data_IF_771922686708
#
_entry.id   IF_771922686708
#
_cell.length_a   1.000
_cell.length_b   1.000
_cell.length_c   1.000
_cell.angle_alpha   90.00
_cell.angle_beta   90.00
_cell.angle_gamma   90.00
#
_symmetry.space_group_name_H-M   'P 1'
#
loop_
_entity.id
_entity.type
_entity.pdbx_description
1 polymer ?
#
# COMPACT_ATOMS: atom_id res chain seq x y z
N UNK A 1 5.08 7.98 -8.56
CA UNK A 1 4.11 7.42 -9.86
C UNK A 1 3.09 7.45 -9.84
N UNK A 2 2.89 6.38 -8.04
CA UNK A 2 1.42 5.83 -7.96
C UNK A 2 0.51 7.40 -7.49
N UNK A 3 1.38 8.66 -7.14
CA UNK A 3 -0.03 9.36 -7.20
C UNK A 3 -0.36 10.42 -8.48
N UNK A 4 -0.54 9.78 -9.95
CA UNK A 4 -1.03 10.67 -10.79
C UNK A 4 -2.53 9.50 -11.11
N UNK A 5 -2.41 8.23 -10.52
CA UNK A 5 -3.77 7.30 -11.08
C UNK A 5 -4.39 7.79 -9.98
N UNK A 6 -4.43 7.93 -8.77
CA UNK A 6 -5.25 8.20 -7.70
C UNK A 6 -4.92 9.42 -7.05
N UNK A 7 -5.61 10.59 -7.02
CA UNK A 7 -5.46 11.67 -6.09
C UNK A 7 -6.42 11.13 -4.99
N UNK A 8 -5.48 10.46 -4.16
CA UNK A 8 -5.59 10.03 -3.02
C UNK A 8 -6.08 10.94 -2.08
N UNK A 9 -7.59 11.63 -1.95
CA UNK A 9 -8.08 12.11 -0.52
C UNK A 9 -8.96 11.02 -0.09
N UNK A 10 -9.19 12.00 0.91
CA UNK A 10 -10.42 11.69 1.78
C UNK A 10 -11.88 11.32 1.28
N UNK A 11 -11.91 12.17 0.09
CA UNK A 11 -13.20 11.85 -0.79
C UNK A 11 -13.10 10.50 -1.76
N UNK A 12 -11.92 10.16 -2.30
CA UNK A 12 -11.36 9.08 -3.28
C UNK A 12 -11.77 8.01 -2.02
N UNK A 13 -10.74 7.79 -1.19
CA UNK A 13 -10.95 6.48 -0.52
C UNK A 13 -12.00 6.35 0.51
N UNK A 14 -13.20 7.58 0.74
CA UNK A 14 -14.50 7.06 1.15
C UNK A 14 -15.58 6.67 -0.04
N UNK A 15 -15.28 7.26 -0.79
CA UNK A 15 -15.73 6.41 -2.36
C UNK A 15 -15.50 4.90 -2.33
N UNK A 16 -13.91 4.78 -2.27
CA UNK A 16 -13.90 3.43 -3.08
C UNK A 16 -14.27 2.23 -1.43
N UNK A 17 -14.46 2.61 -0.01
CA UNK A 17 -14.50 2.18 0.49
C UNK A 17 -15.87 1.92 0.76
N UNK A 18 -17.11 2.64 0.61
CA UNK A 18 -18.20 2.91 -0.05
C UNK A 18 -18.55 1.07 -1.05
N UNK A 19 -17.57 1.21 -2.07
CA UNK A 19 -18.12 0.64 -3.19
C UNK A 19 -17.65 -0.62 -2.75
N UNK A 20 -16.21 -0.99 -2.00
CA UNK A 20 -15.77 -2.17 -1.15
C UNK A 20 -16.57 -2.81 0.00
N UNK A 21 -17.23 -1.76 0.50
CA UNK A 21 -18.62 -2.25 1.49
C UNK A 21 -19.39 -2.87 1.01
N UNK A 22 -19.72 -1.92 0.03
CA UNK A 22 -21.39 -3.00 -1.28
C UNK A 22 -21.04 -3.99 -1.97
N UNK A 23 -19.69 -4.35 -1.86
CA UNK A 23 -18.94 -5.88 -2.56
C UNK A 23 -18.86 -6.43 -1.50
N UNK A 24 -18.19 -6.45 -0.60
CA UNK A 24 -18.29 -7.59 0.93
C UNK A 24 -20.15 -7.93 1.16
N UNK A 25 -21.17 -6.84 0.89
CA UNK A 25 -22.33 -7.13 1.64
C UNK A 25 -23.25 -7.96 0.37
N UNK A 26 -22.44 -7.57 -0.70
CA UNK A 26 -22.82 -9.09 -2.13
C UNK A 26 -22.12 -10.41 -1.71
N UNK A 27 -21.01 -10.41 -1.49
CA UNK A 27 -20.24 -11.40 -1.30
C UNK A 27 -20.98 -12.31 0.06
N UNK A 28 -21.10 -11.41 1.37
CA UNK A 28 -21.88 -11.74 2.56
C UNK A 28 -23.62 -12.54 1.62
N UNK A 29 -24.25 -12.00 0.93
CA UNK A 29 -25.13 -12.53 0.39
C UNK A 29 -25.11 -13.70 0.12
N UNK A 30 -24.43 -13.58 -1.14
CA UNK A 30 -23.98 -14.66 -1.91
C UNK A 30 -23.73 -16.10 -1.57
N UNK A 31 -22.78 -15.94 -0.46
CA UNK A 31 -22.12 -17.17 0.44
C UNK A 31 -23.31 -18.02 1.02
N UNK A 32 -24.52 -17.11 1.75
CA UNK A 32 -25.59 -17.22 1.97
C UNK A 32 -26.19 -18.55 1.60
N UNK A 33 -26.32 -17.76 -0.08
CA UNK A 33 -27.69 -18.36 -1.06
C UNK A 33 -26.66 -19.61 -1.46
N UNK A 34 -25.59 -19.77 -1.51
CA UNK A 34 -25.17 -21.09 -2.46
C UNK A 34 -23.67 -21.12 -2.22
N UNK A 35 -23.06 -21.52 -0.85
CA UNK A 35 -21.84 -21.40 -0.38
C UNK A 35 -20.75 -22.78 -1.01
N UNK A 36 -20.97 -23.27 -2.19
CA UNK A 36 -20.05 -24.38 -2.80
C UNK A 36 -20.03 -23.89 -3.85
N UNK A 37 -21.14 -23.15 -4.75
CA UNK A 37 -20.45 -22.54 -6.23
C UNK A 37 -20.08 -21.72 -5.89
N UNK A 38 -19.99 -20.54 -5.30
CA UNK A 38 -19.12 -19.13 -5.32
C UNK A 38 -17.56 -19.20 -4.95
N UNK A 39 -17.24 -20.51 -3.95
CA UNK A 39 -16.33 -20.89 -3.61
C UNK A 39 -15.61 -20.95 -4.37
N UNK A 40 -15.39 -21.69 -5.46
CA UNK A 40 -14.72 -22.06 -6.75
C UNK A 40 -14.13 -21.08 -7.56
N UNK A 41 -15.59 -20.05 -7.88
CA UNK A 41 -15.31 -18.73 -9.26
C UNK A 41 -14.58 -17.93 -7.86
N UNK A 42 -14.83 -17.95 -6.50
CA UNK A 42 -14.27 -16.71 -5.87
C UNK A 42 -12.64 -17.08 -5.76
N UNK A 43 -12.15 -18.11 -6.39
CA UNK A 43 -10.68 -18.86 -5.83
C UNK A 43 -10.09 -18.33 -7.26
N UNK A 44 -10.74 -18.61 -8.37
CA UNK A 44 -10.26 -18.39 -9.52
C UNK A 44 -9.96 -16.58 -9.80
N UNK A 45 -10.96 -15.79 -9.32
CA UNK A 45 -11.06 -14.68 -9.06
C UNK A 45 -9.56 -14.24 -7.99
N UNK A 46 -9.64 -14.79 -7.29
CA UNK A 46 -8.63 -14.55 -6.11
C UNK A 46 -7.06 -14.60 -7.26
N UNK A 47 -6.98 -15.95 -7.44
CA UNK A 47 -6.06 -16.21 -8.33
C UNK A 47 -5.53 -15.48 -9.40
N UNK A 48 -6.86 -15.33 -10.12
CA UNK A 48 -6.53 -13.57 -11.69
C UNK A 48 -6.12 -12.48 -10.58
N UNK A 49 -6.78 -12.09 -9.38
CA UNK A 49 -6.10 -10.84 -8.85
C UNK A 49 -5.00 -11.02 -8.54
N UNK A 50 -4.12 -11.50 -7.65
CA UNK A 50 -3.42 -12.36 -7.31
C UNK A 50 -2.27 -12.07 -8.27
N UNK A 51 -2.41 -12.81 -9.93
CA UNK A 51 -1.74 -12.86 -10.88
C UNK A 51 -1.44 -11.15 -11.10
N UNK A 52 -2.47 -10.51 -11.69
CA UNK A 52 -2.52 -9.13 -12.00
C UNK A 52 -1.48 -8.20 -11.13
N UNK A 53 -1.88 -8.91 -9.76
CA UNK A 53 -1.09 -8.00 -8.52
C UNK A 53 0.55 -7.95 -8.84
N UNK A 54 0.70 -9.44 -8.78
CA UNK A 54 2.31 -10.05 -9.17
C UNK A 54 3.04 -9.28 -10.46
N UNK A 55 2.28 -9.39 -11.64
CA UNK A 55 2.24 -8.33 -13.14
C UNK A 55 2.59 -7.13 -12.82
N UNK A 56 2.10 -6.39 -11.75
CA UNK A 56 1.63 -4.82 -11.64
C UNK A 56 2.45 -4.22 -10.73
N UNK A 57 2.63 -5.24 -9.72
CA UNK A 57 3.38 -4.91 -8.46
C UNK A 57 4.86 -5.56 -8.08
N UNK A 58 5.40 -6.14 -8.82
CA UNK A 58 6.38 -7.01 -8.79
C UNK A 58 6.70 -6.91 -10.23
N UNK A 59 6.78 -6.39 -11.39
CA UNK A 59 6.89 -6.11 -12.50
C UNK A 59 7.81 -4.96 -12.56
N UNK A 60 8.90 -4.62 -12.97
CA UNK A 60 9.38 -3.11 -13.53
C UNK A 60 8.79 -2.70 -14.73
N UNK A 61 7.20 -2.32 -14.58
CA UNK A 61 6.94 -2.21 -15.43
C UNK A 61 7.41 -0.53 -16.51
N UNK A 62 7.88 0.09 -15.71
CA UNK A 62 8.54 0.70 -16.18
C UNK A 62 9.87 1.40 -16.05
N UNK A 63 10.69 -0.01 -16.09
CA UNK A 63 12.35 0.32 -16.16
C UNK A 63 13.05 -1.04 -16.20
N UNK A 64 13.38 -1.76 -17.36
CA UNK A 64 14.01 -3.00 -17.80
C UNK A 64 15.51 -2.51 -16.52
N UNK A 65 15.52 -1.44 -17.13
CA UNK A 65 17.10 -0.65 -17.11
C UNK A 65 17.43 -0.98 -15.24
N UNK A 66 16.25 -1.04 -14.44
CA UNK A 66 16.79 -0.89 -12.53
C UNK A 66 16.91 -2.69 -12.16
N UNK A 67 16.76 -3.25 -13.40
CA UNK A 67 16.84 -5.20 -12.90
C UNK A 67 18.51 -4.73 -12.44
N UNK A 68 18.77 -5.18 -11.26
CA UNK A 68 20.42 -5.77 -10.56
C UNK A 68 20.89 -4.31 -10.19
N UNK A 69 20.02 -3.12 -10.22
CA UNK A 69 20.69 -1.94 -9.86
C UNK A 69 21.07 -1.86 -8.65
N UNK A 70 20.33 -2.71 -7.93
CA UNK A 70 20.11 -2.25 -6.56
C UNK A 70 20.55 -3.99 -5.73
N UNK A 71 21.43 -3.95 -4.20
CA UNK A 71 21.79 -4.64 -3.74
C UNK A 71 20.76 -5.26 -3.45
N UNK A 72 20.72 -6.82 -2.97
CA UNK A 72 19.43 -7.64 -2.10
C UNK A 72 19.80 -6.99 -1.02
N UNK A 73 18.82 -6.42 -0.72
CA UNK A 73 18.94 -5.98 1.12
C UNK A 73 17.48 -6.29 1.67
N UNK A 74 17.12 -6.80 2.97
CA UNK A 74 15.92 -6.72 3.49
C UNK A 74 15.67 -6.33 4.66
N UNK A 75 15.10 -5.01 4.89
CA UNK A 75 14.43 -4.51 6.04
C UNK A 75 14.14 -4.77 6.90
N UNK A 76 14.67 -5.64 7.86
CA UNK A 76 13.78 -6.15 8.77
C UNK A 76 13.24 -5.39 9.92
N UNK A 77 12.19 -4.56 9.88
CA UNK A 77 11.37 -3.47 10.59
C UNK A 77 9.81 -2.94 10.63
N UNK A 78 9.11 -3.93 11.32
CA UNK A 78 7.69 -3.82 11.24
C UNK A 78 7.61 -2.64 11.23
N UNK A 79 7.96 -1.09 12.04
CA UNK A 79 7.72 -0.15 11.99
C UNK A 79 8.19 1.08 10.93
N UNK A 80 8.75 0.30 10.24
CA UNK A 80 9.63 1.20 8.61
C UNK A 80 8.30 1.82 8.72
N UNK A 81 7.19 1.96 7.99
CA UNK A 81 5.95 2.35 7.30
C UNK A 81 5.89 3.81 8.45
N UNK A 82 6.05 3.63 9.71
CA UNK A 82 6.10 4.78 10.85
C UNK A 82 7.06 5.56 11.19
N UNK A 83 7.96 4.98 11.18
CA UNK A 83 9.13 5.76 11.23
C UNK A 83 9.61 6.43 10.00
N UNK A 84 9.69 5.87 8.78
CA UNK A 84 9.59 6.94 7.41
C UNK A 84 8.46 7.96 7.48
N UNK A 85 7.29 7.80 7.95
CA UNK A 85 5.84 8.72 7.98
C UNK A 85 6.49 9.68 9.53
N UNK A 86 7.18 9.51 10.46
CA UNK A 86 7.82 10.42 11.41
C UNK A 86 9.12 10.95 11.12
N UNK A 87 10.03 10.47 10.15
CA UNK A 87 10.94 11.10 9.50
C UNK A 87 10.82 11.99 8.76
N UNK A 88 9.78 11.84 7.54
CA UNK A 88 9.49 12.97 6.52
C UNK A 88 8.21 13.93 7.64
N UNK A 89 8.12 13.78 8.77
CA UNK A 89 6.82 15.13 9.23
C UNK A 89 7.89 15.69 9.93
N UNK A 90 9.28 15.50 10.27
CA UNK A 90 10.43 16.06 11.29
C UNK A 90 11.51 16.63 10.57
N UNK A 91 12.08 15.90 9.73
CA UNK A 91 13.58 16.28 9.03
C UNK A 91 12.78 15.85 7.44
N UNK A 92 12.61 16.87 6.59
CA UNK A 92 12.39 16.80 5.49
C UNK A 92 13.29 16.27 4.19
N UNK A 93 13.59 15.48 4.02
CA UNK A 93 14.69 14.74 2.43
C UNK A 93 15.63 15.98 1.96
N UNK A 94 14.54 16.80 1.28
CA UNK A 94 14.41 17.75 0.58
C UNK A 94 13.81 18.59 0.08
N UNK A 95 13.84 19.48 -1.19
CA UNK A 95 13.67 19.96 -1.88
C UNK A 95 13.59 20.02 -3.51
N UNK A 96 12.70 19.84 -4.31
CA UNK A 96 13.43 20.01 -5.97
C UNK A 96 12.77 21.24 -5.92
N UNK A 97 13.72 21.74 -6.69
CA UNK A 97 13.18 23.66 -7.89
C UNK A 97 13.36 22.80 -8.67
N UNK A 98 12.18 23.52 -9.53
CA UNK A 98 12.34 23.56 -11.00
C UNK A 98 13.08 24.71 -11.59
N UNK A 99 13.63 24.31 -12.33
CA UNK A 99 14.20 25.18 -13.35
C UNK A 99 13.71 25.39 -14.50
N UNK A 100 12.89 24.70 -15.25
CA UNK A 100 12.88 24.92 -16.29
C UNK A 100 11.87 23.19 -16.67
N UNK A 101 11.16 23.60 -17.98
CA UNK A 101 10.13 22.30 -18.31
C UNK A 101 10.48 20.79 -18.22
N UNK A 102 11.76 20.28 -17.66
CA UNK A 102 12.37 19.17 -17.73
C UNK A 102 13.37 18.60 -16.81
N UNK A 103 13.53 17.19 -16.23
CA UNK A 103 14.38 16.75 -15.47
C UNK A 103 15.58 17.58 -15.94
N UNK A 104 15.83 17.39 -16.74
CA UNK A 104 17.38 18.20 -17.05
C UNK A 104 17.70 19.69 -16.56
N UNK A 105 16.41 20.46 -16.23
CA UNK A 105 16.62 21.88 -15.74
C UNK A 105 16.15 21.92 -14.22
N UNK A 106 15.98 20.53 -13.34
CA UNK A 106 15.47 20.49 -12.06
C UNK A 106 16.98 20.20 -10.82
N UNK A 107 16.92 21.17 -9.78
CA UNK A 107 17.90 20.84 -8.76
C UNK A 107 17.45 20.35 -7.25
N UNK A 108 17.93 19.66 -6.91
CA UNK A 108 17.58 18.73 -5.60
C UNK A 108 18.22 19.66 -4.64
N UNK A 109 17.41 20.18 -3.74
CA UNK A 109 17.83 20.45 -2.27
C UNK A 109 18.24 19.60 -1.23
N UNK A 110 19.06 18.93 -0.94
CA UNK A 110 18.94 17.90 0.00
C UNK A 110 18.95 18.66 1.72
N UNK A 111 18.25 18.62 2.34
CA UNK A 111 18.08 18.83 3.69
C UNK A 111 18.86 18.44 4.81
N UNK A 112 19.59 17.70 4.67
CA UNK A 112 19.90 16.55 5.69
C UNK A 112 21.70 16.63 5.39
N UNK A 113 22.36 16.84 6.13
CA UNK A 113 23.86 17.12 6.49
C UNK A 113 24.42 15.37 6.09
N UNK A 114 25.17 15.74 5.23
CA UNK A 114 25.84 14.08 4.73
C UNK A 114 27.35 14.67 5.26
N UNK A 115 27.64 12.96 6.01
CA UNK A 115 29.03 12.82 5.17
C UNK A 115 29.88 12.49 4.39
N UNK A 116 31.25 12.48 4.56
CA UNK A 116 31.83 12.02 3.15
C UNK A 116 31.47 11.07 2.65
N UNK A 117 31.32 9.87 3.25
CA UNK A 117 31.18 8.90 2.42
C UNK A 117 30.00 8.36 1.96
N UNK A 118 28.56 9.52 2.82
CA UNK A 118 27.42 9.77 1.89
C UNK A 118 27.10 10.45 1.28
N UNK A 119 27.95 11.72 1.01
CA UNK A 119 28.01 12.09 0.00
C UNK A 119 28.34 11.54 -1.48
N UNK A 120 29.73 10.32 -1.76
CA UNK A 120 30.07 9.93 -2.53
C UNK A 120 28.99 8.37 -2.73
N UNK A 121 28.53 8.05 -1.72
CA UNK A 121 26.83 7.23 -2.32
C UNK A 121 26.53 8.03 -2.94
N UNK A 122 25.63 9.56 -2.47
CA UNK A 122 24.70 10.17 -3.31
C UNK A 122 24.80 10.77 -4.39
N UNK A 123 26.71 10.19 -4.92
CA UNK A 123 27.12 10.91 -5.96
C UNK A 123 26.53 9.69 -7.14
N UNK A 124 27.32 8.71 -6.21
CA UNK A 124 26.96 7.19 -7.26
C UNK A 124 25.31 6.59 -7.93
N UNK A 125 24.28 7.67 -6.95
CA UNK A 125 23.10 7.28 -6.88
C UNK A 125 21.92 8.31 -7.50
N UNK A 126 22.85 9.58 -7.98
CA UNK A 126 22.96 10.79 -8.62
C UNK A 126 22.35 9.85 -10.38
N UNK A 127 21.03 10.35 -10.85
CA UNK A 127 20.33 9.90 -11.68
C UNK A 127 20.12 11.13 -12.93
N UNK A 128 19.95 11.56 -13.96
CA UNK A 128 19.42 12.62 -15.25
C UNK A 128 18.23 12.13 -15.06
N UNK A 129 17.23 11.15 -15.07
CA UNK A 129 15.98 10.68 -14.61
C UNK A 129 15.67 11.91 -13.56
N UNK A 130 16.30 12.17 -12.55
CA UNK A 130 16.00 12.34 -11.70
C UNK A 130 16.05 14.26 -10.80
N UNK A 131 17.32 14.86 -11.48
CA UNK A 131 17.50 15.84 -11.48
C UNK A 131 18.87 16.16 -12.03
N UNK A 132 18.77 17.58 -12.65
CA UNK A 132 20.04 18.17 -13.40
C UNK A 132 21.16 18.23 -12.54
N UNK A 133 20.99 18.67 -11.00
CA UNK A 133 21.96 19.00 -10.31
C UNK A 133 21.43 18.92 -8.63
N UNK A 134 22.55 18.08 -7.77
CA UNK A 134 22.36 18.21 -6.21
C UNK A 134 22.82 19.16 -5.46
N UNK A 135 22.72 19.39 -4.67
CA UNK A 135 22.79 19.82 -3.37
C UNK A 135 22.71 19.66 -2.03
N UNK A 136 24.26 19.13 -1.30
CA UNK A 136 23.78 18.87 -0.05
C UNK A 136 24.57 19.55 1.26
N UNK A 137 24.08 19.83 2.72
CA UNK A 137 25.03 20.48 3.53
C UNK A 137 25.81 19.35 3.86
N UNK A 138 27.04 19.31 4.23
CA UNK A 138 28.52 18.42 4.58
C UNK A 138 28.47 18.59 6.05
N UNK A 139 28.46 17.68 6.88
CA UNK A 139 28.71 17.37 8.50
C UNK A 139 29.96 18.28 8.49
N UNK A 140 31.11 18.56 7.88
CA UNK A 140 32.19 19.52 7.95
C UNK A 140 31.62 20.86 7.68
N UNK A 141 29.96 21.54 7.79
CA UNK A 141 29.92 22.97 7.78
C UNK A 141 29.91 23.30 6.26
N UNK A 142 30.35 22.26 5.42
CA UNK A 142 29.88 22.80 3.71
C UNK A 142 28.66 22.50 3.22
N UNK A 143 29.03 22.75 1.82
CA UNK A 143 27.54 22.21 0.77
C UNK A 143 28.71 21.88 -0.17
N UNK A 144 28.38 20.64 -0.52
CA UNK A 144 28.66 19.80 -2.04
C UNK A 144 27.27 20.40 -3.58
N UNK A 145 28.10 19.98 -4.10
CA UNK A 145 27.40 20.52 -5.48
C UNK A 145 27.81 19.43 -6.50
N UNK A 146 27.01 18.37 -7.32
CA UNK A 146 27.30 17.91 -8.00
C UNK A 146 26.42 17.60 -8.82
N UNK A 147 26.63 17.51 -10.24
CA UNK A 147 25.35 17.05 -11.55
C UNK A 147 25.24 15.87 -11.91
N UNK A 148 23.98 15.47 -12.51
CA UNK A 148 23.63 14.24 -12.49
C UNK A 148 24.18 12.98 -12.62
N UNK A 149 25.79 13.40 -12.98
CA UNK A 149 26.65 12.30 -13.58
C UNK A 149 27.53 11.85 -12.27
N UNK A 150 27.10 13.01 -11.17
CA UNK A 150 28.00 12.99 -9.55
C UNK A 150 29.33 13.46 -10.02
N UNK A 151 29.22 14.15 -10.84
CA UNK A 151 30.85 15.16 -11.48
C UNK A 151 30.35 16.79 -10.48
N UNK A 152 31.41 17.19 -10.22
CA UNK A 152 31.48 18.30 -9.50
C UNK A 152 31.14 19.72 -10.08
N UNK A 153 29.97 20.55 -9.89
CA UNK A 153 29.71 21.58 -10.78
C UNK A 153 30.79 22.64 -10.96
N UNK A 154 30.99 23.43 -11.99
CA UNK A 154 31.81 24.39 -12.46
C UNK A 154 31.48 25.48 -11.10
N UNK A 155 32.37 26.65 -11.35
CA UNK A 155 32.08 27.73 -10.10
C UNK A 155 31.39 28.74 -10.65
N UNK A 156 31.16 28.83 -12.16
CA UNK A 156 30.02 29.52 -12.85
C UNK A 156 28.48 29.28 -12.61
N UNK A 157 28.59 28.04 -13.02
CA UNK A 157 27.17 27.25 -13.00
C UNK A 157 26.87 27.18 -11.10
N UNK A 158 27.54 27.05 -10.53
CA UNK A 158 28.19 26.68 -8.97
C UNK A 158 27.35 28.47 -8.53
N UNK A 159 27.94 29.64 -8.88
CA UNK A 159 27.26 30.87 -8.56
C UNK A 159 26.20 30.77 -8.78
N UNK A 160 25.62 30.80 -10.24
CA UNK A 160 23.81 30.94 -10.41
C UNK A 160 22.95 30.44 -9.75
N UNK A 161 23.60 29.12 -9.41
CA UNK A 161 22.54 27.70 -8.69
C UNK A 161 22.49 28.77 -7.04
N UNK A 162 23.41 29.27 -6.51
CA UNK A 162 23.58 29.83 -5.08
C UNK A 162 22.74 31.22 -5.26
N UNK A 163 23.01 31.71 -5.91
CA UNK A 163 22.08 32.94 -6.52
C UNK A 163 20.38 32.55 -6.53
N UNK A 164 20.24 31.76 -6.26
CA UNK A 164 18.27 30.67 -6.49
C UNK A 164 17.95 31.26 -4.71
N UNK A 165 16.87 31.50 -4.42
CA UNK A 165 16.43 31.47 -3.16
C UNK A 165 16.61 29.76 -2.82
N UNK A 166 16.65 29.47 -1.87
CA UNK A 166 16.38 28.18 -1.27
C UNK A 166 14.81 27.84 -1.13
N UNK A 167 14.35 26.59 -1.90
CA UNK A 167 13.16 25.99 -1.77
C UNK A 167 12.62 26.07 -0.45
N UNK A 168 11.63 26.32 -0.34
CA UNK A 168 10.66 26.19 1.37
C UNK A 168 11.03 24.11 1.52
N UNK A 169 11.77 23.33 2.08
CA UNK A 169 11.42 22.72 2.38
C UNK A 169 10.34 22.12 3.13
N UNK A 170 9.44 21.57 2.21
CA UNK A 170 8.12 21.33 3.19
C UNK A 170 7.85 19.67 3.63
N UNK A 171 7.95 19.58 4.78
CA UNK A 171 8.50 18.43 5.87
C UNK A 171 6.38 17.77 5.64
N UNK A 172 5.62 18.55 5.51
CA UNK A 172 3.90 18.18 5.20
C UNK A 172 3.96 17.83 3.87
N UNK A 173 4.99 17.80 2.92
CA UNK A 173 4.37 17.45 1.62
C UNK A 173 4.76 16.06 1.61
N UNK A 174 6.09 15.87 2.51
CA UNK A 174 6.52 14.45 2.02
C UNK A 174 6.13 13.37 2.70
N UNK A 175 5.66 14.12 4.18
CA UNK A 175 4.74 12.62 5.04
C UNK A 175 3.04 12.37 4.21
N UNK A 176 2.73 13.12 3.81
CA UNK A 176 1.36 13.23 2.71
C UNK A 176 1.98 12.41 1.87
N UNK A 177 2.87 12.44 0.83
CA UNK A 177 3.20 11.33 -0.33
C UNK A 177 3.78 9.86 0.20
N UNK A 178 3.68 9.69 1.68
CA UNK A 178 3.85 8.21 2.33
C UNK A 178 2.68 7.91 2.69
N UNK A 179 2.12 8.66 3.38
CA UNK A 179 0.32 8.27 3.52
C UNK A 179 -0.46 7.94 2.32
N UNK A 180 -0.07 8.88 1.39
CA UNK A 180 -0.93 8.47 0.22
C UNK A 180 -0.54 7.41 -0.07
N UNK A 181 0.64 6.92 -0.53
CA UNK A 181 1.36 5.37 -1.26
C UNK A 181 0.74 4.08 -0.09
N UNK A 182 1.23 4.31 1.29
CA UNK A 182 0.17 4.03 2.15
C UNK A 182 -0.87 3.40 2.00
N UNK A 183 -1.84 3.66 2.27
CA UNK A 183 -3.38 4.33 1.92
C UNK A 183 -3.16 3.23 0.62
N UNK A 184 -3.07 3.27 -0.56
CA UNK A 184 -3.07 2.71 -1.79
C UNK A 184 -3.06 1.53 -1.14
N UNK A 185 -1.40 0.76 -1.03
CA UNK A 185 -1.71 -0.27 -1.07
C UNK A 185 -2.03 -1.16 -0.03
N UNK A 186 -2.81 -0.16 1.02
CA UNK A 186 -4.11 -1.13 2.38
C UNK A 186 -5.29 -1.27 1.22
N UNK A 187 -5.59 -0.11 0.57
CA UNK A 187 -6.71 -0.11 -0.09
C UNK A 187 -6.72 -1.35 -1.40
N UNK A 188 -6.06 -1.49 -1.83
CA UNK A 188 -5.56 -2.83 -3.32
C UNK A 188 -5.70 -3.84 -2.18
N UNK A 189 -5.02 -4.06 -0.99
CA UNK A 189 -4.96 -5.82 -0.10
C UNK A 189 -6.71 -5.84 0.61
N UNK A 190 -7.87 -4.61 0.22
CA UNK A 190 -9.20 -4.94 0.55
C UNK A 190 -9.92 -5.80 -0.46
N UNK A 191 -9.68 -5.80 -1.78
CA UNK A 191 -10.57 -6.74 -2.39
C UNK A 191 -9.89 -7.92 -2.32
N UNK A 192 -9.04 -8.14 -1.94
CA UNK A 192 -7.50 -9.88 -1.69
C UNK A 192 -9.17 -10.56 -0.33
N UNK A 193 -9.13 -9.68 0.68
CA UNK A 193 -9.24 -10.18 1.68
C UNK A 193 -11.05 -10.59 1.51
N UNK A 194 -11.73 -9.48 0.76
CA UNK A 194 -13.31 -9.84 0.05
C UNK A 194 -13.41 -10.79 -0.43
N UNK A 195 -12.86 -11.34 -1.31
CA UNK A 195 -12.59 -12.82 -2.22
C UNK A 195 -11.90 -13.78 -1.61
N UNK A 196 -10.89 -13.86 -0.60
CA UNK A 196 -10.40 -14.76 0.65
C UNK A 196 -12.08 -15.17 1.38
N UNK A 197 -12.19 -14.70 1.81
CA UNK A 197 -13.70 -14.58 3.05
C UNK A 197 -14.70 -15.90 1.90
N UNK A 198 -14.54 -15.36 0.83
CA UNK A 198 -15.76 -15.97 -0.43
C UNK A 198 -15.11 -17.79 -0.67
N UNK A 199 -13.63 -17.67 -1.29
CA UNK A 199 -12.92 -18.79 -1.67
C UNK A 199 -12.47 -19.77 0.07
N UNK A 200 -12.31 -18.99 0.68
CA UNK A 200 -11.58 -20.54 1.45
C UNK A 200 -12.77 -20.89 2.98
N UNK A 201 -13.05 -22.06 3.48
CA UNK A 201 -13.88 -22.39 4.74
C UNK A 201 -12.98 -22.07 5.93
N UNK A 202 -11.92 -21.95 5.89
CA UNK A 202 -10.94 -21.94 7.33
C UNK A 202 -10.55 -20.56 7.51
N UNK A 203 -10.84 -20.36 8.81
CA UNK A 203 -10.61 -18.17 9.12
C UNK A 203 -9.44 -18.29 8.91
N UNK A 204 -8.13 -19.04 9.06
CA UNK A 204 -6.97 -18.80 9.02
C UNK A 204 -6.43 -18.46 7.73
N UNK A 205 -7.00 -19.21 6.76
CA UNK A 205 -6.82 -19.57 4.84
C UNK A 205 -7.18 -17.65 4.70
N UNK A 206 -8.40 -17.22 5.19
CA UNK A 206 -8.73 -16.12 4.78
C UNK A 206 -8.03 -14.96 5.02
N UNK A 207 -7.26 -15.13 6.59
CA UNK A 207 -6.74 -14.12 7.28
C UNK A 207 -4.96 -14.59 6.27
N UNK A 208 -4.51 -15.44 5.87
CA UNK A 208 -3.80 -16.15 5.19
C UNK A 208 -3.33 -15.53 4.41
N UNK A 209 -4.48 -15.52 3.10
CA UNK A 209 -4.13 -14.70 1.98
C UNK A 209 -3.50 -13.47 1.59
N UNK A 210 -3.80 -12.51 2.07
CA UNK A 210 -3.15 -10.80 2.20
C UNK A 210 -2.00 -11.49 2.34
N UNK A 211 -1.16 -11.69 3.67
CA UNK A 211 0.19 -12.21 3.59
C UNK A 211 1.22 -12.80 2.95
N UNK A 212 0.43 -13.77 2.52
CA UNK A 212 1.09 -15.01 1.21
C UNK A 212 1.46 -13.85 0.16
N UNK A 213 0.06 -13.27 -0.50
CA UNK A 213 0.18 -12.35 -1.73
C UNK A 213 1.09 -11.42 -1.55
N UNK A 214 1.30 -10.70 -0.42
CA UNK A 214 2.28 -9.49 -0.31
C UNK A 214 3.59 -10.49 0.09
N UNK A 215 3.92 -11.29 0.70
CA UNK A 215 5.31 -11.79 0.86
C UNK A 215 5.57 -12.61 -0.38
N UNK A 216 4.82 -12.88 -1.46
CA UNK A 216 5.00 -13.09 -2.96
C UNK A 216 5.67 -11.69 -3.62
N UNK A 217 4.43 -10.73 -3.44
CA UNK A 217 4.81 -9.77 -4.34
C UNK A 217 6.83 -9.08 -3.52
N UNK A 218 6.96 -9.08 -2.29
CA UNK A 218 8.36 -8.71 -1.73
C UNK A 218 9.16 -9.68 -2.40
N UNK A 219 8.61 -10.96 -2.11
CA UNK A 219 10.08 -12.13 -2.72
C UNK A 219 10.31 -11.86 -4.27
N UNK A 220 9.37 -11.60 -4.99
CA UNK A 220 9.75 -11.55 -6.70
C UNK A 220 10.05 -10.29 -6.63
N UNK A 221 10.26 -8.88 -5.91
CA UNK A 221 10.75 -7.69 -6.22
C UNK A 221 12.12 -7.74 -5.23
N UNK A 222 12.39 -8.57 -4.01
CA UNK A 222 13.77 -9.13 -4.00
C UNK A 222 14.43 -9.72 -4.94
N UNK A 223 14.13 -11.19 -5.64
CA UNK A 223 14.34 -11.96 -6.31
C UNK A 223 15.11 -10.78 -8.19
N UNK A 224 14.35 -9.77 -8.52
CA UNK A 224 14.54 -8.83 -9.56
C UNK A 224 15.83 -7.88 -8.85
N UNK A 225 16.19 -7.64 -7.74
CA UNK A 225 16.76 -6.80 -7.62
C UNK A 225 16.54 -5.00 -8.06
N UNK A 226 15.30 -4.75 -8.61
CA UNK A 226 14.63 -3.88 -9.06
C UNK A 226 14.28 -2.65 -8.49
N UNK A 227 15.17 -2.26 -7.73
CA UNK A 227 14.90 -0.73 -7.10
C UNK A 227 14.33 -0.34 -4.96
N UNK A 228 14.30 -1.94 -4.87
CA UNK A 228 13.48 -1.22 -3.73
C UNK A 228 13.87 -2.47 -2.27
N UNK A 229 14.68 -2.41 -1.38
CA UNK A 229 14.53 -3.57 -0.71
C UNK A 229 13.69 -3.53 -0.08
N UNK A 230 13.35 -5.09 0.04
CA UNK A 230 11.89 -6.11 0.65
C UNK A 230 12.00 -5.71 2.01
N UNK A 231 10.81 -5.06 2.31
CA UNK A 231 10.07 -4.01 3.43
C UNK A 231 9.05 -5.43 3.99
N UNK A 232 9.02 -5.43 5.45
CA UNK A 232 8.63 -5.74 6.55
C UNK A 232 7.42 -4.83 6.84
N UNK A 233 7.47 -3.33 6.76
CA UNK A 233 6.55 -2.62 6.58
C UNK A 233 5.16 -2.17 5.71
N UNK A 234 5.70 -2.73 4.44
CA UNK A 234 4.79 -2.99 3.41
C UNK A 234 3.73 -4.40 3.93
N UNK A 235 4.50 -5.61 4.14
CA UNK A 235 4.21 -6.82 4.48
C UNK A 235 2.70 -6.32 5.34
N UNK A 236 3.03 -5.60 6.42
CA UNK A 236 2.30 -5.49 7.09
C UNK A 236 1.12 -4.72 6.96
N UNK A 237 1.32 -3.33 6.33
CA UNK A 237 0.30 -2.56 5.28
C UNK A 237 -0.51 -3.45 4.97
N UNK A 238 -0.17 -4.30 3.93
CA UNK A 238 -0.99 -5.49 2.91
C UNK A 238 -1.86 -5.54 3.71
N UNK A 239 -1.13 -6.40 4.61
CA UNK A 239 -1.46 -7.43 6.04
C UNK A 239 -2.78 -6.80 6.40
N UNK A 240 -2.89 -5.39 6.87
CA UNK A 240 -3.75 -4.32 7.19
C UNK A 240 -4.96 -4.38 6.32
N UNK A 241 -4.69 -3.98 5.26
CA UNK A 241 -5.51 -3.61 4.33
C UNK A 241 -6.89 -5.29 3.68
N UNK A 242 -6.11 -6.46 3.77
CA UNK A 242 -6.87 -7.90 2.77
C UNK A 242 -7.91 -7.83 5.09
N UNK A 243 -7.05 -7.93 5.83
CA UNK A 243 -7.80 -7.94 6.95
C UNK A 243 -9.24 -7.11 7.66
N UNK A 244 -9.03 -6.09 6.68
CA UNK A 244 -9.94 -5.25 6.83
C UNK A 244 -11.16 -5.34 5.90
N UNK A 245 -10.98 -6.09 4.72
CA UNK A 245 -11.80 -7.19 3.87
C UNK A 245 -12.39 -7.94 4.47
N UNK A 246 -11.71 -9.09 4.86
CA UNK A 246 -12.33 -10.02 5.34
C UNK A 246 -13.38 -9.82 6.93
N UNK A 247 -12.88 -8.23 7.41
CA UNK A 247 -13.81 -7.95 8.46
C UNK A 247 -15.07 -7.57 7.79
N UNK A 248 -15.13 -6.85 6.87
CA UNK A 248 -15.79 -5.83 6.16
C UNK A 248 -17.40 -7.16 5.52
N UNK A 249 -16.84 -7.66 5.06
CA UNK A 249 -17.72 -9.47 4.65
C UNK A 249 -17.82 -10.37 6.01
N UNK A 250 -17.35 -10.16 7.42
CA UNK A 250 -17.52 -10.86 8.37
C UNK A 250 -18.71 -10.09 8.89
N UNK A 251 -18.63 -8.78 9.11
CA UNK A 251 -19.24 -7.78 9.65
C UNK A 251 -20.68 -7.55 8.95
N UNK A 252 -20.62 -7.78 7.64
CA UNK A 252 -21.76 -7.43 6.41
C UNK A 252 -22.89 -9.04 6.38
N UNK A 253 -21.89 -10.21 7.21
CA UNK A 253 -22.78 -11.50 7.43
C UNK A 253 -23.40 -11.71 8.49
N UNK A 254 -23.08 -10.92 9.67
CA UNK A 254 -23.31 -10.65 10.96
C UNK A 254 -25.15 -10.15 10.71
N UNK A 255 -24.90 -8.90 9.85
CA UNK A 255 -25.84 -7.90 10.13
C UNK A 255 -26.99 -8.62 8.98
N UNK A 256 -26.50 -9.24 7.98
CA UNK A 256 -27.47 -10.12 7.19
C UNK A 256 -28.17 -10.83 8.77
N UNK A 257 -27.14 -11.64 9.37
CA UNK A 257 -27.98 -12.64 10.10
C UNK A 257 -29.22 -12.00 11.58
N UNK A 258 -28.79 -11.32 11.73
CA UNK A 258 -29.50 -10.47 12.58
C UNK A 258 -30.95 -9.92 11.67
N UNK A 259 -30.70 -9.49 10.70
CA UNK A 259 -32.39 -9.26 9.70
C UNK A 259 -32.78 -10.28 9.82
N UNK A 260 -33.08 -11.11 10.18
CA UNK A 260 -34.00 -12.59 9.63
C UNK A 260 -34.48 -13.36 11.23
N UNK A 261 -33.89 -12.85 12.13
CA UNK A 261 -34.63 -13.80 12.89
C UNK A 261 -35.81 -13.23 13.63
N UNK A 262 -36.35 -12.09 13.56
CA UNK A 262 -37.80 -11.60 13.34
C UNK A 262 -38.77 -11.84 13.02
N UNK A 263 -38.71 -12.51 12.09
CA UNK A 263 -39.62 -13.28 11.09
C UNK A 263 -40.84 -14.52 11.48
N UNK A 264 -40.52 -15.39 12.51
CA UNK A 264 -40.98 -16.22 12.75
C UNK A 264 -41.13 -16.63 14.40
N UNK A 265 -42.23 -15.86 14.78
CA UNK A 265 -42.96 -16.35 15.92
C UNK A 265 -44.51 -15.59 15.78
N UNK A 266 -45.17 -16.07 14.73
CA UNK A 266 -46.60 -16.11 14.95
C UNK A 266 -47.12 -17.01 14.25
N UNK A 267 -47.25 -18.68 14.92
CA UNK A 267 -48.76 -19.08 15.07
C UNK A 267 -49.08 -19.48 16.72
N UNK A 268 -50.35 -19.00 16.69
CA UNK A 268 -50.87 -19.26 17.82
C UNK A 268 -50.82 -20.40 18.78
N UNK A 269 -51.74 -20.93 19.45
CA UNK A 269 -51.65 -21.81 20.21
C UNK A 269 -53.02 -23.09 19.48
N UNK A 270 -52.87 -24.25 19.28
CA UNK A 270 -53.84 -25.01 19.10
C UNK A 270 -54.01 -25.81 20.79
N UNK A 271 -55.07 -25.71 20.85
CA UNK A 271 -56.11 -26.00 21.90
C UNK A 271 -55.96 -27.35 21.80
N UNK A 272 -55.58 -27.69 23.31
CA UNK A 272 -55.65 -28.81 24.10
C UNK A 272 -57.15 -29.31 24.36
N UNK A 273 -57.52 -30.40 23.31
CA UNK A 273 -58.60 -31.42 24.17
C UNK A 273 -58.15 -32.24 25.35
N UNK A 274 -58.89 -32.43 26.08
CA UNK A 274 -58.81 -33.25 27.23
C UNK A 274 -58.98 -34.97 26.80
N UNK A 275 -58.06 -35.82 27.05
CA UNK A 275 -58.31 -36.99 26.40
C UNK A 275 -59.04 -37.59 27.82
N UNK A 276 -60.00 -38.03 27.71
CA UNK A 276 -61.09 -38.96 28.42
C UNK A 276 -60.55 -40.35 28.28
N UNK A 277 -60.04 -40.48 29.90
CA UNK A 277 -59.69 -41.94 30.16
C UNK A 277 -61.08 -42.65 30.51
N UNK A 278 -61.15 -43.56 29.67
CA UNK A 278 -62.00 -45.08 30.84
C UNK A 278 -60.83 -45.91 30.89
N UNK A 279 -61.96 -46.68 32.44
CA UNK A 279 -60.78 -47.68 32.84
C UNK A 279 -61.05 -49.07 31.97
N UNK A 280 -59.78 -50.49 32.65
CA UNK A 280 -59.97 -51.64 32.21
C UNK A 280 -60.97 -52.65 32.03
N UNK A 281 -60.70 -53.45 31.03
CA UNK A 281 -60.99 -54.65 30.93
C UNK A 281 -60.36 -56.00 30.16
#
# INVERSE_FOLDING_TARGET
MWQVLFYVTPLTVGIALVVLGAAAVVVARWRRRSPRAFAREARWLLGAAAAVYLLVLAGPMLGWDKVGTTGWDVTWNPLSAYEELRQAAVEPEGAYLVLGPGPEETLYYGARELSPEEVEQARREADPADAAFYRYPTTDSGVVWFDAHGHDVDLDTRAELEALPPPLLQAEESAALIVEEKTVNALLFVPIGILAFAAFPAWWARLAAGPALSLAIETVQWALAAGRSADVGDLLVNTAGSATGVGMVAVAALCLGLFRTNGTRHRGPATEEPEVRHPAR
#
